data_IF_835933265236
#
_entry.id   IF_835933265236
#
_cell.length_a   1.000
_cell.length_b   1.000
_cell.length_c   1.000
_cell.angle_alpha   90.00
_cell.angle_beta   90.00
_cell.angle_gamma   90.00
#
_symmetry.space_group_name_H-M   'P 1'
#
loop_
_entity.id
_entity.type
_entity.pdbx_description
1 polymer ?
#
# COMPACT_ATOMS: atom_id res chain seq x y z
N UNK A 1 -14.34 30.06 -29.44
CA UNK A 1 -13.71 29.36 -30.34
C UNK A 1 -12.75 30.38 -31.56
N UNK A 2 -12.65 31.14 -31.38
CA UNK A 2 -12.03 32.13 -32.26
C UNK A 2 -9.95 31.96 -31.51
N UNK A 3 -9.69 32.69 -30.38
CA UNK A 3 -8.75 32.11 -30.38
C UNK A 3 -7.78 30.70 -30.02
N UNK A 4 -8.73 29.33 -30.03
CA UNK A 4 -8.63 28.52 -30.25
C UNK A 4 -7.68 27.71 -31.88
N UNK A 5 -8.47 28.54 -32.38
CA UNK A 5 -8.17 28.06 -34.07
C UNK A 5 -6.70 29.08 -34.31
N UNK A 6 -6.40 30.18 -33.78
CA UNK A 6 -5.12 30.69 -33.80
C UNK A 6 -4.02 30.35 -33.53
N UNK A 7 -3.97 29.18 -32.03
CA UNK A 7 -3.44 28.64 -31.48
C UNK A 7 -3.05 27.35 -32.38
N UNK A 8 -3.62 26.82 -33.09
CA UNK A 8 -2.97 26.03 -34.03
C UNK A 8 -2.72 26.11 -35.59
N UNK A 9 -2.37 27.45 -35.61
CA UNK A 9 -1.81 27.63 -37.32
C UNK A 9 -0.14 26.92 -36.99
N UNK A 10 0.47 27.11 -36.29
CA UNK A 10 1.96 26.82 -36.43
C UNK A 10 2.21 25.05 -36.18
N UNK A 11 2.96 24.64 -37.06
CA UNK A 11 3.44 23.24 -37.32
C UNK A 11 4.16 22.90 -35.66
N UNK A 12 4.94 23.76 -34.82
CA UNK A 12 5.49 23.67 -33.71
C UNK A 12 4.08 23.42 -32.64
N UNK A 13 3.42 23.99 -33.05
CA UNK A 13 2.22 24.31 -31.95
C UNK A 13 1.01 22.74 -32.13
N UNK A 14 0.92 22.02 -33.26
CA UNK A 14 0.35 20.61 -33.79
C UNK A 14 1.75 19.76 -32.99
N UNK A 15 2.57 19.95 -33.16
CA UNK A 15 3.64 18.68 -32.70
C UNK A 15 3.79 18.91 -31.17
N UNK A 16 3.54 20.12 -30.42
CA UNK A 16 3.76 19.58 -28.82
C UNK A 16 2.09 19.48 -28.84
N UNK A 17 1.07 19.79 -29.43
CA UNK A 17 -0.07 19.59 -29.05
C UNK A 17 0.07 17.46 -28.84
N UNK A 18 0.34 17.54 -29.91
CA UNK A 18 0.14 15.93 -29.96
C UNK A 18 1.30 14.81 -28.92
N UNK A 19 2.56 15.54 -28.51
CA UNK A 19 3.61 15.06 -27.69
C UNK A 19 3.06 15.20 -26.58
N UNK A 20 1.97 16.20 -26.08
CA UNK A 20 1.14 16.51 -24.74
C UNK A 20 0.55 15.09 -24.73
N UNK A 21 -0.06 14.57 -25.77
CA UNK A 21 -1.53 14.13 -25.64
C UNK A 21 -0.48 12.41 -25.54
N UNK A 22 0.19 12.38 -26.12
CA UNK A 22 1.35 11.04 -25.81
C UNK A 22 1.66 10.85 -24.27
N UNK A 23 2.09 12.15 -23.61
CA UNK A 23 2.74 12.12 -22.58
C UNK A 23 1.27 12.37 -21.13
N UNK A 24 0.44 12.29 -22.01
CA UNK A 24 -0.83 12.40 -21.25
C UNK A 24 -0.68 10.98 -20.81
N UNK A 25 -1.19 9.84 -21.91
CA UNK A 25 -1.79 8.37 -21.99
C UNK A 25 -0.28 8.30 -21.04
N UNK A 26 1.19 8.43 -21.36
CA UNK A 26 1.92 7.50 -20.34
C UNK A 26 1.91 8.06 -19.19
N UNK A 27 1.82 9.15 -18.55
CA UNK A 27 1.67 9.77 -17.58
C UNK A 27 0.57 9.07 -16.39
N UNK A 28 -0.44 9.19 -17.14
CA UNK A 28 -1.12 8.73 -16.22
C UNK A 28 -1.32 6.86 -15.98
N UNK A 29 -0.49 6.01 -16.97
CA UNK A 29 -0.19 4.94 -16.60
C UNK A 29 1.01 4.54 -15.64
N UNK A 30 1.66 5.56 -15.43
CA UNK A 30 3.10 5.47 -15.01
C UNK A 30 2.45 6.31 -13.26
N UNK A 31 1.56 7.30 -13.13
CA UNK A 31 1.27 7.90 -12.21
C UNK A 31 0.36 7.06 -11.18
N UNK A 32 -0.36 6.29 -11.59
CA UNK A 32 -1.40 5.41 -11.35
C UNK A 32 -0.97 4.69 -10.09
N UNK A 33 -0.19 3.62 -10.37
CA UNK A 33 0.23 2.70 -9.72
C UNK A 33 0.62 3.51 -8.13
N UNK A 34 1.88 4.61 -8.66
CA UNK A 34 2.29 5.21 -7.39
C UNK A 34 1.54 6.16 -6.58
N UNK A 35 0.43 6.32 -7.52
CA UNK A 35 -1.04 7.37 -6.19
C UNK A 35 -1.89 6.39 -5.43
N UNK A 36 -1.91 5.11 -6.40
CA UNK A 36 -2.37 4.31 -5.29
C UNK A 36 -1.69 3.42 -4.30
N UNK A 37 -0.39 3.11 -4.41
CA UNK A 37 0.43 2.91 -3.21
C UNK A 37 0.51 3.71 -2.42
N UNK A 38 1.02 5.04 -2.86
CA UNK A 38 0.81 6.25 -1.68
C UNK A 38 -0.38 6.42 -1.00
N UNK A 39 -1.59 6.12 -1.44
CA UNK A 39 -2.48 6.19 -0.70
C UNK A 39 -3.04 5.10 0.25
N UNK A 40 -2.72 3.95 -0.01
CA UNK A 40 -2.81 2.63 0.92
C UNK A 40 -1.86 2.47 2.03
N UNK A 41 -0.20 3.22 2.11
CA UNK A 41 0.75 3.48 2.92
C UNK A 41 0.04 4.77 3.71
N UNK A 42 -0.46 5.15 3.23
CA UNK A 42 -1.02 6.26 4.28
C UNK A 42 -2.65 6.00 5.06
N UNK A 43 -2.69 4.97 5.19
CA UNK A 43 -3.87 4.38 5.24
C UNK A 43 -3.43 3.70 6.76
N UNK A 44 -4.58 3.94 7.81
CA UNK A 44 -3.63 2.90 9.03
C UNK A 44 -4.09 1.57 9.06
N UNK A 45 -3.18 0.29 9.78
CA UNK A 45 -3.79 -1.00 9.77
C UNK A 45 -4.74 -1.71 10.38
N UNK A 46 -5.52 -0.78 11.45
CA UNK A 46 -6.38 -1.31 12.02
C UNK A 46 -6.11 -1.61 13.86
N UNK A 47 -4.32 -1.58 13.91
CA UNK A 47 -4.13 -1.80 14.95
C UNK A 47 -2.84 -0.67 15.14
N UNK A 48 -2.42 -1.02 16.20
CA UNK A 48 -1.48 -0.05 16.67
C UNK A 48 -0.23 -1.15 16.61
N UNK A 49 0.73 0.03 15.46
CA UNK A 49 2.26 -0.21 15.22
C UNK A 49 3.04 0.03 16.16
N UNK A 50 2.93 0.75 16.52
CA UNK A 50 4.07 2.11 17.21
C UNK A 50 4.51 1.23 18.42
N UNK A 51 3.74 0.17 19.12
CA UNK A 51 4.40 -0.75 20.63
C UNK A 51 4.71 -1.77 19.73
N UNK A 52 5.14 -2.28 18.80
CA UNK A 52 4.83 -3.84 18.14
C UNK A 52 6.78 -3.42 17.79
N UNK A 53 7.16 -5.28 18.29
CA UNK A 53 8.35 -5.46 17.62
C UNK A 53 8.28 -6.56 17.09
N UNK A 54 9.37 -7.00 16.60
CA UNK A 54 9.48 -8.12 15.64
C UNK A 54 10.61 -9.09 15.78
N UNK A 55 10.45 -10.28 16.12
CA UNK A 55 11.60 -10.76 16.75
C UNK A 55 12.08 -12.32 16.10
N UNK A 56 13.15 -11.94 14.69
CA UNK A 56 13.85 -13.06 13.65
C UNK A 56 14.49 -14.19 14.92
N UNK A 57 14.31 -15.04 14.68
CA UNK A 57 14.76 -16.72 14.67
C UNK A 57 15.94 -17.31 14.14
N UNK A 58 17.06 -17.78 14.96
CA UNK A 58 17.76 -18.50 13.71
C UNK A 58 18.10 -19.52 14.37
N UNK A 59 18.54 -20.89 13.88
CA UNK A 59 19.17 -22.14 14.50
C UNK A 59 20.70 -21.85 15.15
N UNK A 60 21.11 -21.62 16.25
CA UNK A 60 22.42 -21.63 16.78
C UNK A 60 23.16 -22.68 16.26
N UNK A 61 24.70 -22.40 17.24
CA UNK A 61 25.31 -23.36 17.24
C UNK A 61 25.18 -24.68 18.13
N UNK A 62 25.45 -25.99 18.01
CA UNK A 62 25.22 -27.01 18.44
C UNK A 62 25.14 -26.95 20.34
N UNK A 63 24.26 -27.44 20.66
CA UNK A 63 24.32 -27.22 22.17
C UNK A 63 24.18 -29.04 22.55
N UNK A 64 25.26 -29.17 23.19
CA UNK A 64 25.39 -30.06 23.82
C UNK A 64 24.11 -30.82 25.09
N UNK A 65 23.55 -29.95 25.53
CA UNK A 65 22.47 -30.30 26.37
C UNK A 65 20.83 -30.05 25.86
N UNK A 66 20.99 -30.00 24.23
CA UNK A 66 19.80 -30.10 23.50
C UNK A 66 19.17 -31.68 23.88
N UNK A 67 17.93 -31.77 23.74
CA UNK A 67 17.17 -32.62 23.97
C UNK A 67 17.26 -33.63 22.32
N UNK A 68 17.25 -35.22 22.34
CA UNK A 68 17.31 -35.75 21.08
C UNK A 68 16.15 -35.25 20.17
N UNK A 69 15.08 -35.03 20.69
CA UNK A 69 14.05 -34.12 19.81
C UNK A 69 14.68 -32.81 19.02
N UNK A 70 15.20 -32.20 19.60
CA UNK A 70 15.20 -30.66 19.36
C UNK A 70 16.90 -31.22 18.16
N UNK A 71 17.41 -32.41 18.52
CA UNK A 71 18.75 -32.59 17.63
C UNK A 71 18.39 -33.00 16.30
N UNK A 72 17.33 -33.72 16.46
CA UNK A 72 16.30 -34.35 15.06
C UNK A 72 15.74 -33.43 14.28
N UNK A 73 15.26 -32.13 14.73
CA UNK A 73 14.51 -31.28 14.11
C UNK A 73 15.27 -29.75 15.21
N UNK A 74 16.32 -29.27 14.28
CA UNK A 74 16.89 -27.98 15.48
C UNK A 74 16.27 -26.86 14.53
N UNK A 75 15.35 -26.83 13.70
CA UNK A 75 14.48 -25.68 13.34
C UNK A 75 13.38 -25.90 13.29
N UNK A 76 12.57 -26.74 13.69
CA UNK A 76 11.74 -26.97 14.70
C UNK A 76 11.36 -27.07 15.78
N UNK A 77 11.54 -25.96 17.27
CA UNK A 77 11.74 -26.21 18.47
C UNK A 77 10.18 -26.92 19.40
N UNK A 78 10.65 -27.91 20.39
CA UNK A 78 9.44 -28.53 20.68
C UNK A 78 8.69 -27.34 21.65
N UNK A 79 6.99 -27.81 21.63
CA UNK A 79 6.55 -26.65 22.55
C UNK A 79 6.71 -26.11 23.80
N UNK A 80 7.42 -27.18 24.37
CA UNK A 80 8.13 -26.59 25.67
C UNK A 80 9.18 -25.30 25.30
N UNK A 81 10.06 -25.44 24.41
CA UNK A 81 11.33 -24.66 24.06
C UNK A 81 10.33 -23.32 23.39
N UNK A 82 9.27 -23.49 22.88
CA UNK A 82 8.32 -22.38 22.22
C UNK A 82 8.01 -21.44 23.67
N UNK A 83 7.55 -22.55 24.33
CA UNK A 83 6.45 -21.56 25.94
C UNK A 83 8.44 -21.12 26.60
N UNK A 84 9.35 -21.10 26.71
CA UNK A 84 10.25 -20.97 27.61
C UNK A 84 10.87 -19.90 26.88
N UNK A 85 11.13 -20.26 25.06
CA UNK A 85 11.52 -18.15 24.84
C UNK A 85 10.52 -17.46 24.93
N UNK A 86 9.04 -17.51 25.28
CA UNK A 86 7.74 -16.74 25.47
C UNK A 86 8.23 -15.96 26.51
N UNK A 87 8.28 -16.74 27.91
CA UNK A 87 8.53 -16.96 29.16
C UNK A 87 10.23 -15.92 29.42
N UNK A 88 10.90 -16.06 28.79
CA UNK A 88 11.90 -15.02 28.50
C UNK A 88 12.16 -13.85 28.21
N UNK A 89 11.26 -13.63 26.81
CA UNK A 89 10.60 -12.49 26.31
C UNK A 89 9.41 -11.06 27.21
N UNK A 90 9.20 -12.19 27.55
CA UNK A 90 7.94 -11.46 29.01
C UNK A 90 8.36 -11.54 30.10
N UNK A 91 9.59 -11.72 30.18
CA UNK A 91 9.89 -11.48 31.83
C UNK A 91 11.34 -10.23 31.43
N UNK A 92 11.69 -9.62 30.18
CA UNK A 92 12.09 -8.11 29.99
C UNK A 92 11.41 -7.34 30.58
N UNK A 93 12.04 -6.23 31.29
CA UNK A 93 11.26 -4.91 31.95
C UNK A 93 11.09 -4.34 30.47
N UNK A 94 9.70 -3.87 30.49
CA UNK A 94 9.04 -2.77 29.33
C UNK A 94 8.02 -4.01 28.30
N UNK A 95 8.56 -5.37 28.38
CA UNK A 95 7.36 -5.92 27.24
C UNK A 95 6.41 -6.31 28.35
N UNK A 96 5.18 -5.90 27.41
CA UNK A 96 3.71 -6.06 28.07
C UNK A 96 2.87 -7.64 27.42
N UNK A 97 3.42 -8.17 26.51
CA UNK A 97 2.91 -9.42 26.10
C UNK A 97 4.08 -9.71 24.33
N UNK A 98 4.05 -10.78 24.52
CA UNK A 98 5.01 -11.94 23.37
C UNK A 98 3.80 -12.97 22.63
N UNK A 99 4.06 -12.85 21.40
CA UNK A 99 3.01 -14.10 20.78
C UNK A 99 3.63 -14.49 19.81
N UNK A 100 3.88 -15.99 19.66
CA UNK A 100 4.37 -16.55 19.02
C UNK A 100 3.81 -16.52 16.97
N UNK A 101 4.48 -16.26 15.89
CA UNK A 101 4.34 -15.84 14.92
C UNK A 101 4.79 -16.46 13.87
N UNK A 102 3.39 -17.33 13.23
CA UNK A 102 3.59 -18.35 12.06
C UNK A 102 3.76 -18.04 10.96
N UNK A 103 4.19 -17.77 9.81
CA UNK A 103 4.54 -17.51 8.66
C UNK A 103 3.78 -18.42 7.54
N UNK A 104 3.05 -19.25 7.65
CA UNK A 104 3.31 -20.66 6.82
C UNK A 104 1.73 -20.03 6.42
N UNK A 105 0.64 -19.60 6.99
CA UNK A 105 -0.89 -19.48 7.30
C UNK A 105 -1.16 -18.46 7.37
N UNK A 106 -1.16 -17.18 6.69
CA UNK A 106 -1.50 -15.63 7.03
C UNK A 106 -1.18 -15.20 8.09
N UNK A 107 -0.88 -14.82 8.56
CA UNK A 107 -0.05 -14.00 9.82
C UNK A 107 -0.19 -13.01 9.37
N UNK A 108 -0.77 -11.22 10.32
CA UNK A 108 -0.71 -10.39 9.84
C UNK A 108 0.78 -9.59 9.67
N UNK A 109 1.29 -8.70 8.80
CA UNK A 109 2.35 -8.74 8.18
C UNK A 109 3.07 -9.86 7.69
N UNK A 110 2.51 -10.31 6.85
CA UNK A 110 2.42 -11.49 5.77
C UNK A 110 1.85 -10.95 4.88
N UNK A 111 1.93 -11.12 3.83
CA UNK A 111 1.13 -10.97 2.10
C UNK A 111 0.75 -12.58 1.37
N UNK A 112 1.35 -13.38 2.20
CA UNK A 112 0.43 -14.60 1.37
C UNK A 112 -0.82 -14.87 2.18
N UNK A 113 -1.58 -15.01 1.21
CA UNK A 113 -3.10 -14.74 1.68
C UNK A 113 -3.84 -16.35 1.75
N UNK A 114 -3.89 -16.89 3.03
CA UNK A 114 -4.57 -18.12 3.46
C UNK A 114 -6.43 -17.26 3.44
N UNK A 115 -7.04 -18.09 2.24
CA UNK A 115 -8.84 -18.27 2.29
C UNK A 115 -9.02 -19.57 2.98
N UNK A 116 -10.32 -19.48 3.37
CA UNK A 116 -11.07 -20.24 3.57
C UNK A 116 -12.56 -20.00 3.07
N UNK A 117 -12.72 -21.03 2.58
CA UNK A 117 -14.42 -21.19 1.71
C UNK A 117 -15.21 -21.98 2.98
N UNK A 118 -16.16 -20.65 3.32
CA UNK A 118 -17.18 -20.43 4.50
C UNK A 118 -18.11 -20.63 3.84
N UNK A 119 -18.78 -21.47 4.35
CA UNK A 119 -20.31 -22.09 3.85
C UNK A 119 -21.25 -21.55 5.09
N UNK A 120 -22.51 -21.06 4.77
CA UNK A 120 -23.60 -20.57 5.39
C UNK A 120 -24.53 -21.17 4.72
N UNK A 121 -25.18 -22.10 4.97
CA UNK A 121 -26.92 -22.99 4.49
C UNK A 121 -26.01 -23.41 2.99
N UNK A 122 -26.62 -22.95 1.91
CA UNK A 122 -25.90 -23.29 0.73
C UNK A 122 -25.00 -22.28 -0.04
N UNK A 123 -24.51 -20.94 0.26
CA UNK A 123 -23.77 -20.35 -0.45
C UNK A 123 -22.55 -20.56 0.44
N UNK A 124 -21.35 -20.28 0.21
CA UNK A 124 -20.03 -20.52 0.17
C UNK A 124 -19.51 -18.95 -0.27
N UNK A 125 -18.80 -18.52 0.56
CA UNK A 125 -18.07 -17.58 0.42
C UNK A 125 -16.59 -17.46 0.93
N UNK A 126 -15.94 -17.18 0.35
CA UNK A 126 -14.23 -17.35 0.59
C UNK A 126 -14.23 -16.13 1.24
N UNK A 127 -13.48 -15.94 2.41
CA UNK A 127 -12.91 -15.47 3.44
C UNK A 127 -11.00 -15.09 3.58
N UNK A 128 -10.67 -14.17 3.61
CA UNK A 128 -9.21 -14.38 3.85
C UNK A 128 -9.13 -15.21 5.30
N UNK A 129 -8.26 -15.53 5.72
CA UNK A 129 -8.05 -16.39 6.85
C UNK A 129 -6.52 -16.14 7.42
N UNK A 130 -6.81 -15.95 8.70
CA UNK A 130 -5.38 -15.94 9.62
C UNK A 130 -5.84 -17.13 10.77
N UNK A 131 -4.35 -17.70 10.88
CA UNK A 131 -4.48 -18.64 11.81
C UNK A 131 -3.44 -18.26 13.23
N UNK A 132 -4.06 -18.48 14.31
CA UNK A 132 -3.16 -18.24 15.53
C UNK A 132 -3.04 -19.40 16.29
N UNK A 133 -1.93 -19.73 17.47
CA UNK A 133 -1.63 -20.41 17.94
C UNK A 133 -3.02 -20.25 18.85
N UNK A 134 -3.55 -21.24 19.32
CA UNK A 134 -4.40 -21.30 20.66
C UNK A 134 -3.65 -20.75 22.46
N UNK A 135 -4.15 -20.08 23.01
CA UNK A 135 -3.50 -19.66 24.13
C UNK A 135 -2.13 -19.16 23.94
N UNK A 136 -1.86 -17.58 23.08
CA UNK A 136 -0.78 -17.63 22.60
C UNK A 136 -1.09 -15.73 22.79
N UNK A 137 -2.22 -15.11 23.51
CA UNK A 137 -2.19 -14.14 23.17
C UNK A 137 -2.19 -12.91 22.52
N UNK A 138 -2.48 -13.63 20.89
CA UNK A 138 -2.66 -13.01 20.16
C UNK A 138 -2.99 -11.99 19.88
N UNK A 139 -4.89 -11.75 20.53
CA UNK A 139 -5.61 -10.70 20.38
C UNK A 139 -4.64 -9.44 21.15
N UNK A 140 -4.37 -9.88 22.28
CA UNK A 140 -3.98 -9.11 22.92
C UNK A 140 -2.38 -8.02 22.44
N UNK A 141 -1.16 -9.09 22.16
CA UNK A 141 -0.06 -8.58 21.69
C UNK A 141 -0.90 -7.70 20.23
N UNK A 142 -1.67 -8.35 19.26
CA UNK A 142 -1.64 -7.16 18.27
C UNK A 142 -2.78 -5.65 18.63
N UNK A 143 -2.96 -6.16 20.16
CA UNK A 143 -4.30 -4.40 20.38
C UNK A 143 -5.03 -5.09 19.64
N UNK A 144 -5.74 -5.86 18.85
CA UNK A 144 -7.25 -5.83 18.23
C UNK A 144 -8.17 -5.64 18.97
N UNK A 145 -9.41 -4.97 18.24
CA UNK A 145 -10.34 -4.53 18.94
C UNK A 145 -11.33 -5.31 18.91
N UNK A 146 -12.10 -5.81 20.35
CA UNK A 146 -13.19 -6.52 19.50
C UNK A 146 -14.62 -5.69 19.78
N UNK A 147 -15.72 -6.09 18.86
CA UNK A 147 -16.65 -4.97 19.17
C UNK A 147 -17.31 -5.25 20.21
N UNK A 148 -18.58 -4.49 20.78
CA UNK A 148 -19.18 -4.30 21.49
C UNK A 148 -20.22 -5.71 21.72
N UNK A 149 -20.06 -6.34 22.76
CA UNK A 149 -20.40 -7.43 22.90
C UNK A 149 -20.04 -8.92 22.71
N UNK A 150 -19.11 -8.69 22.26
CA UNK A 150 -17.71 -10.00 21.72
C UNK A 150 -16.74 -9.95 23.07
N UNK A 151 -16.52 -11.14 23.73
CA UNK A 151 -15.14 -11.26 24.38
C UNK A 151 -14.27 -10.75 24.34
N UNK A 152 -13.54 -10.18 25.58
CA UNK A 152 -12.35 -9.26 25.52
C UNK A 152 -10.93 -9.74 24.99
N UNK A 153 -10.18 -8.82 24.44
CA UNK A 153 -9.16 -9.27 23.89
C UNK A 153 -8.28 -10.26 24.12
N UNK A 154 -7.91 -10.17 25.38
CA UNK A 154 -7.61 -11.59 26.55
C UNK A 154 -8.48 -12.63 26.57
N UNK A 155 -9.69 -12.23 26.87
CA UNK A 155 -10.53 -13.82 26.42
C UNK A 155 -10.32 -14.39 25.24
N UNK A 156 -10.42 -14.09 24.17
CA UNK A 156 -10.28 -14.10 22.85
C UNK A 156 -8.60 -15.11 22.49
N UNK A 157 -7.75 -14.81 23.65
CA UNK A 157 -6.24 -14.92 23.01
C UNK A 157 -6.37 -16.34 23.95
N UNK A 158 -7.13 -16.73 24.50
CA UNK A 158 -7.07 -18.10 25.60
C UNK A 158 -8.34 -19.16 24.67
N UNK A 159 -8.69 -18.97 23.76
CA UNK A 159 -8.94 -19.72 22.64
C UNK A 159 -8.59 -21.10 22.40
N UNK A 160 -8.97 -22.48 22.83
CA UNK A 160 -8.35 -23.37 22.85
C UNK A 160 -8.66 -24.25 21.41
N UNK A 161 -7.58 -25.00 20.66
CA UNK A 161 -7.81 -25.69 19.35
C UNK A 161 -8.97 -26.43 18.87
N UNK A 162 -9.19 -26.79 20.59
CA UNK A 162 -9.97 -28.03 20.53
C UNK A 162 -11.42 -27.78 20.52
N UNK A 163 -11.89 -26.71 20.51
CA UNK A 163 -13.21 -25.99 20.15
C UNK A 163 -13.97 -25.61 19.00
N UNK A 164 -12.72 -26.00 18.02
CA UNK A 164 -13.02 -25.67 16.81
C UNK A 164 -14.08 -24.11 16.55
N UNK A 165 -13.83 -22.80 17.52
CA UNK A 165 -13.80 -21.69 17.00
C UNK A 165 -13.17 -20.41 16.40
N UNK A 166 -14.17 -19.40 15.88
CA UNK A 166 -13.29 -18.51 15.08
C UNK A 166 -13.98 -17.04 15.43
N UNK A 167 -12.98 -16.19 15.28
CA UNK A 167 -13.34 -15.18 15.37
C UNK A 167 -13.53 -14.22 14.13
N UNK A 168 -14.63 -13.37 13.86
CA UNK A 168 -14.50 -12.50 12.77
C UNK A 168 -14.23 -11.36 12.48
N UNK A 169 -13.64 -11.05 11.58
CA UNK A 169 -13.65 -9.19 11.53
C UNK A 169 -15.10 -8.90 11.68
N UNK A 170 -15.68 -7.67 11.88
CA UNK A 170 -17.10 -6.68 11.61
C UNK A 170 -17.17 -6.97 9.87
N UNK A 171 -16.49 -6.52 8.86
CA UNK A 171 -16.60 -6.65 7.42
C UNK A 171 -16.99 -8.62 7.37
N UNK A 172 -16.44 -9.41 7.69
CA UNK A 172 -16.50 -10.87 7.66
C UNK A 172 -17.61 -11.36 8.24
N UNK A 173 -18.28 -10.96 9.40
CA UNK A 173 -19.44 -11.09 10.14
C UNK A 173 -20.84 -10.40 9.22
N UNK A 174 -20.38 -9.32 8.66
CA UNK A 174 -21.17 -8.76 7.58
C UNK A 174 -21.96 -9.29 6.54
N UNK A 175 -20.43 -9.86 5.82
CA UNK A 175 -20.47 -10.74 4.51
C UNK A 175 -21.43 -12.39 4.59
N UNK A 176 -20.89 -12.65 5.50
CA UNK A 176 -21.64 -14.43 6.59
C UNK A 176 -22.78 -13.57 6.50
N UNK A 177 -23.27 -12.77 7.12
CA UNK A 177 -24.56 -13.07 8.09
C UNK A 177 -25.28 -11.81 8.01
N UNK A 178 -25.10 -10.83 6.96
CA UNK A 178 -25.46 -9.43 7.01
C UNK A 178 -25.67 -8.82 8.06
N UNK A 179 -24.69 -9.63 9.75
CA UNK A 179 -24.97 -8.40 10.52
C UNK A 179 -23.74 -8.86 11.93
N UNK A 180 -23.46 -8.00 12.82
CA UNK A 180 -22.07 -8.21 13.58
C UNK A 180 -22.87 -9.46 15.01
N UNK A 181 -23.99 -9.54 15.09
CA UNK A 181 -24.22 -10.10 15.84
C UNK A 181 -24.68 -11.65 15.52
N UNK A 182 -23.86 -12.08 16.07
CA UNK A 182 -22.97 -13.40 15.17
C UNK A 182 -22.69 -14.30 16.25
N UNK A 183 -22.73 -14.00 17.51
CA UNK A 183 -21.42 -14.97 18.67
C UNK A 183 -22.57 -16.22 18.96
N UNK A 184 -21.70 -17.50 18.87
CA UNK A 184 -22.74 -18.54 18.57
C UNK A 184 -23.05 -19.40 17.38
N UNK A 185 -23.17 -18.67 16.16
CA UNK A 185 -23.64 -18.89 14.95
C UNK A 185 -22.34 -19.71 14.32
N UNK A 186 -23.17 -21.02 13.73
CA UNK A 186 -21.93 -21.73 13.11
C UNK A 186 -21.66 -21.19 11.86
N UNK A 187 -20.41 -22.05 11.68
CA UNK A 187 -19.87 -21.79 9.74
C UNK A 187 -19.19 -23.35 9.89
N UNK A 188 -19.69 -23.45 8.34
CA UNK A 188 -18.61 -24.83 7.75
C UNK A 188 -17.93 -24.30 6.82
N UNK A 189 -16.52 -24.73 6.95
CA UNK A 189 -15.09 -24.82 6.29
C UNK A 189 -15.12 -25.57 5.44
N UNK A 190 -15.20 -25.06 4.17
CA UNK A 190 -15.04 -26.64 3.22
C UNK A 190 -13.80 -26.88 2.67
N UNK A 191 -12.98 -26.49 3.54
CA UNK A 191 -11.25 -27.29 3.39
C UNK A 191 -10.79 -28.66 4.15
N UNK A 192 -10.99 -29.79 2.76
CA UNK A 192 -10.66 -31.11 3.08
C UNK A 192 -11.65 -32.10 3.70
N UNK A 193 -11.44 -32.97 3.92
CA UNK A 193 -12.63 -34.34 3.99
C UNK A 193 -12.36 -34.44 5.46
N UNK A 194 -13.06 -34.42 6.26
CA UNK A 194 -14.18 -33.96 6.55
C UNK A 194 -14.45 -32.70 6.43
N UNK A 195 -15.48 -31.78 6.35
CA UNK A 195 -15.51 -30.80 6.36
C UNK A 195 -15.81 -30.28 8.01
N UNK A 196 -15.04 -29.07 8.38
CA UNK A 196 -15.16 -28.45 9.60
C UNK A 196 -16.04 -27.83 10.04
N UNK A 197 -16.64 -27.97 11.28
CA UNK A 197 -17.80 -26.76 11.71
C UNK A 197 -17.32 -26.01 12.56
N UNK A 198 -16.91 -24.28 12.59
CA UNK A 198 -16.53 -23.84 13.59
C UNK A 198 -17.54 -23.15 14.47
N UNK A 199 -17.70 -22.71 15.58
CA UNK A 199 -18.87 -22.00 15.77
C UNK A 199 -18.13 -20.55 16.36
N UNK A 200 -18.37 -19.38 16.00
CA UNK A 200 -18.27 -17.86 15.98
C UNK A 200 -18.24 -17.43 17.39
N UNK A 201 -17.30 -17.19 17.77
CA UNK A 201 -17.01 -16.91 19.61
C UNK A 201 -16.46 -15.01 19.82
N UNK A 202 -16.27 -14.45 18.56
CA UNK A 202 -16.31 -13.13 18.76
C UNK A 202 -16.29 -12.57 18.02
N UNK A 203 -16.16 -10.96 17.61
CA UNK A 203 -16.04 -10.03 16.48
C UNK A 203 -15.50 -8.78 16.77
N UNK A 204 -14.25 -8.71 16.02
CA UNK A 204 -13.19 -7.76 16.08
C UNK A 204 -13.30 -6.23 15.61
N UNK A 205 -13.10 -5.03 15.41
CA UNK A 205 -12.90 -4.60 14.02
C UNK A 205 -12.05 -4.61 13.04
N UNK A 206 -12.23 -4.39 12.00
CA UNK A 206 -11.86 -4.64 10.52
C UNK A 206 -10.36 -3.79 10.61
N UNK A 207 -9.08 -5.05 10.34
CA UNK A 207 -7.83 -4.57 10.13
C UNK A 207 -7.26 -5.11 9.11
N UNK A 208 -6.21 -4.95 8.21
CA UNK A 208 -5.19 -5.13 7.36
C UNK A 208 -4.00 -5.93 8.04
N UNK A 209 -3.80 -6.77 7.12
CA UNK A 209 -2.76 -7.68 7.49
C UNK A 209 -1.41 -6.98 6.70
N UNK A 210 -1.46 -6.26 6.13
CA UNK A 210 -0.29 -5.68 5.09
C UNK A 210 -0.54 -4.62 4.84
N UNK A 211 0.29 -3.06 4.67
CA UNK A 211 0.21 -1.85 3.84
C UNK A 211 -0.34 -1.81 2.98
N UNK A 212 -0.30 -2.93 2.16
CA UNK A 212 -0.89 -2.64 0.85
C UNK A 212 -1.85 -3.27 0.43
N UNK A 213 -2.78 -4.02 1.59
CA UNK A 213 -3.74 -4.81 1.69
C UNK A 213 -5.10 -3.96 1.65
N UNK A 214 -5.86 -3.94 1.15
CA UNK A 214 -7.18 -3.37 1.22
C UNK A 214 -7.61 -4.27 3.17
N UNK A 215 -8.97 -3.51 3.72
CA UNK A 215 -9.67 -4.19 4.75
C UNK A 215 -10.60 -5.03 4.03
N UNK A 216 -9.97 -6.70 4.49
CA UNK A 216 -10.52 -7.76 4.00
C UNK A 216 -11.46 -8.01 5.16
N UNK A 217 -12.73 -9.38 4.11
CA UNK A 217 -13.43 -9.52 5.45
C UNK A 217 -12.25 -10.88 5.70
N UNK A 218 -12.48 -11.44 7.26
CA UNK A 218 -11.45 -11.91 7.95
C UNK A 218 -11.59 -12.74 8.61
N UNK A 219 -11.61 -14.03 8.85
CA UNK A 219 -11.59 -15.19 9.68
C UNK A 219 -10.37 -15.64 10.05
N UNK A 220 -10.69 -15.97 11.38
CA UNK A 220 -9.24 -16.05 12.53
C UNK A 220 -9.90 -17.11 13.21
N UNK A 221 -8.99 -17.87 13.10
CA UNK A 221 -9.17 -19.42 13.61
C UNK A 221 -7.84 -19.59 14.54
N UNK A 222 -8.51 -20.45 15.73
CA UNK A 222 -7.33 -21.14 16.28
C UNK A 222 -7.03 -22.26 15.76
N UNK A 223 -5.52 -23.12 15.40
CA UNK A 223 -5.25 -23.88 14.59
C UNK A 223 -3.55 -24.21 15.10
N UNK A 224 -3.16 -25.69 15.09
CA UNK A 224 -2.20 -25.90 15.36
C UNK A 224 -1.15 -25.26 14.63
N UNK A 225 0.23 -25.08 15.21
CA UNK A 225 1.67 -24.56 14.50
C UNK A 225 1.81 -25.32 13.55
N UNK A 226 2.14 -24.79 12.43
CA UNK A 226 2.96 -25.44 11.26
C UNK A 226 4.28 -25.77 11.67
N UNK A 227 4.95 -26.98 11.24
CA UNK A 227 6.20 -27.00 11.97
C UNK A 227 7.30 -25.77 10.80
N UNK A 228 7.58 -24.50 11.27
CA UNK A 228 8.30 -23.80 10.57
C UNK A 228 8.85 -23.06 11.66
N UNK A 229 10.39 -22.46 11.38
CA UNK A 229 10.95 -20.93 11.87
C UNK A 229 9.97 -20.41 13.17
N UNK A 230 10.37 -20.54 13.96
CA UNK A 230 9.77 -19.35 15.10
C UNK A 230 10.27 -18.07 14.73
N UNK A 231 9.47 -17.50 14.65
CA UNK A 231 9.22 -15.96 15.05
C UNK A 231 8.08 -15.45 16.31
N UNK A 232 8.59 -14.07 16.84
CA UNK A 232 7.81 -13.68 17.77
C UNK A 232 7.39 -12.15 17.54
N UNK A 233 5.96 -12.12 17.80
CA UNK A 233 5.72 -10.33 17.70
C UNK A 233 5.86 -10.40 19.65
N UNK A 234 6.15 -8.70 19.76
CA UNK A 234 6.61 -8.65 21.27
C UNK A 234 5.55 -7.30 21.18
N UNK A 235 4.91 -7.06 22.40
CA UNK A 235 4.11 -5.68 22.44
C UNK A 235 4.92 -4.78 23.38
N UNK A 236 5.32 -3.95 23.47
CA UNK A 236 5.85 -3.32 24.96
C UNK A 236 4.37 -2.35 25.82
N UNK A 237 4.98 -2.13 27.12
CA UNK A 237 3.94 -1.40 27.78
C UNK A 237 3.90 -0.24 27.45
N UNK A 238 2.76 0.36 28.05
CA UNK A 238 2.58 1.75 27.26
C UNK A 238 3.58 3.37 27.86
N UNK A 239 3.37 3.70 27.45
CA UNK A 239 4.87 4.96 27.22
C UNK A 239 6.21 4.68 26.33
N UNK A 240 6.02 3.48 26.13
CA UNK A 240 7.72 2.78 25.29
C UNK A 240 7.14 3.23 23.54
N UNK A 241 8.40 3.55 23.39
CA UNK A 241 8.89 3.57 22.17
C UNK A 241 9.51 2.77 21.52
N UNK A 242 9.31 1.82 20.34
CA UNK A 242 9.65 0.77 19.94
C UNK A 242 10.64 0.88 19.64
N UNK A 243 11.30 2.01 18.80
CA UNK A 243 12.42 2.06 18.11
C UNK A 243 13.43 2.38 19.48
N UNK A 244 13.37 3.17 20.13
CA UNK A 244 14.40 3.29 21.56
C UNK A 244 14.56 2.17 21.87
N UNK A 245 13.35 1.07 22.29
CA UNK A 245 13.68 0.47 22.64
C UNK A 245 14.58 -0.84 22.09
N UNK A 246 14.28 -1.32 20.92
CA UNK A 246 15.62 -1.75 20.44
C UNK A 246 16.91 -1.38 20.33
N UNK A 247 17.37 0.29 20.84
CA UNK A 247 18.67 0.53 20.69
C UNK A 247 18.87 0.29 21.69
N UNK A 248 18.25 0.47 23.13
CA UNK A 248 18.78 0.18 24.08
C UNK A 248 18.66 -0.89 25.02
N UNK A 249 17.60 -1.91 24.62
CA UNK A 249 17.38 -3.53 25.24
C UNK A 249 17.82 -4.52 23.95
N UNK A 250 17.79 -4.48 22.54
CA UNK A 250 17.98 -4.99 21.93
C UNK A 250 19.03 -5.94 21.84
N UNK A 251 20.39 -5.38 22.19
CA UNK A 251 21.30 -6.30 22.00
C UNK A 251 21.47 -7.37 23.37
N UNK A 252 20.64 -7.03 24.63
CA UNK A 252 20.59 -7.62 25.61
C UNK A 252 19.69 -8.98 25.60
N UNK A 253 18.32 -8.65 24.38
CA UNK A 253 17.36 -9.85 23.93
C UNK A 253 18.09 -10.69 23.08
N UNK A 254 18.74 -9.95 22.08
CA UNK A 254 19.96 -11.08 21.24
C UNK A 254 20.37 -12.09 22.39
N UNK A 255 21.16 -11.80 23.45
CA UNK A 255 22.21 -12.13 23.58
C UNK A 255 21.99 -13.32 24.91
N UNK A 256 20.44 -12.72 25.45
CA UNK A 256 19.90 -13.38 26.48
C UNK A 256 18.73 -14.30 26.49
N UNK A 257 18.26 -14.39 25.55
CA UNK A 257 16.91 -14.73 24.50
C UNK A 257 17.25 -15.91 23.67
N UNK A 258 17.67 -16.68 24.38
CA UNK A 258 18.03 -18.61 23.58
C UNK A 258 17.39 -19.61 24.07
N UNK A 259 17.13 -20.74 23.25
CA UNK A 259 16.19 -21.87 23.60
C UNK A 259 16.92 -23.55 22.99
N UNK A 260 17.48 -24.01 23.29
CA UNK A 260 17.84 -25.11 22.81
C UNK A 260 19.01 -24.42 21.35
N UNK A 261 18.23 -25.02 20.46
CA UNK A 261 19.33 -24.33 19.20
C UNK A 261 18.76 -23.14 18.42
N UNK A 262 17.64 -22.67 19.28
CA UNK A 262 16.96 -21.35 18.79
C UNK A 262 17.11 -20.32 19.67
N UNK A 263 17.76 -18.77 18.92
CA UNK A 263 18.05 -17.66 19.59
C UNK A 263 17.44 -16.81 18.80
N UNK A 264 17.12 -15.72 19.14
CA UNK A 264 17.05 -14.21 18.62
C UNK A 264 18.02 -13.66 17.69
N UNK A 265 18.23 -13.66 16.09
CA UNK A 265 18.97 -12.94 15.28
C UNK A 265 18.85 -11.85 15.51
N UNK A 266 17.55 -11.39 14.78
CA UNK A 266 17.91 -9.92 14.73
C UNK A 266 16.48 -9.71 15.12
N UNK A 267 16.48 -7.92 16.28
CA UNK A 267 15.31 -7.67 16.69
C UNK A 267 14.81 -5.81 15.75
N UNK A 268 14.13 -6.17 15.48
CA UNK A 268 13.34 -4.68 14.94
C UNK A 268 11.86 -4.15 15.20
N UNK A 269 11.52 -2.93 14.92
CA UNK A 269 10.08 -2.57 15.08
C UNK A 269 9.23 -3.44 14.19
N UNK A 270 8.11 -3.23 14.43
CA UNK A 270 7.20 -4.02 13.56
C UNK A 270 6.86 -3.64 12.00
N UNK A 271 7.11 -1.69 11.72
CA UNK A 271 7.14 -1.01 11.03
C UNK A 271 8.19 -1.23 9.91
N UNK A 272 9.47 -1.65 10.53
CA UNK A 272 10.85 -2.00 9.65
C UNK A 272 10.50 -3.21 9.19
N UNK A 273 10.06 -4.72 9.81
CA UNK A 273 9.44 -5.60 9.67
C UNK A 273 8.72 -5.84 8.46
N UNK A 274 7.27 -4.46 8.53
CA UNK A 274 6.43 -4.44 7.12
C UNK A 274 6.91 -4.01 6.27
N UNK A 275 8.27 -2.93 5.77
CA UNK A 275 8.75 -2.14 5.62
C UNK A 275 9.82 -3.83 4.77
N UNK A 276 10.19 -4.22 5.44
CA UNK A 276 11.40 -5.54 4.74
C UNK A 276 10.84 -6.06 4.28
N UNK A 277 9.43 -6.95 4.10
CA UNK A 277 8.40 -7.52 3.78
C UNK A 277 8.52 -7.34 2.04
N UNK A 278 7.97 -5.81 2.29
CA UNK A 278 7.83 -5.02 0.87
C UNK A 278 9.22 -4.64 0.28
N UNK A 279 10.07 -4.83 0.79
CA UNK A 279 11.05 -4.68 -0.13
C UNK A 279 11.53 -6.44 -0.54
N UNK A 280 11.11 -7.52 0.05
CA UNK A 280 11.65 -8.31 -0.46
C UNK A 280 10.39 -8.89 -1.33
N UNK A 281 9.43 -8.30 -1.15
CA UNK A 281 8.40 -8.84 -2.36
C UNK A 281 8.96 -7.84 -3.56
N UNK A 282 9.85 -7.32 -3.83
CA UNK A 282 10.01 -6.16 -5.07
C UNK A 282 9.26 -4.96 -5.26
N UNK A 283 7.78 -4.90 -4.24
CA UNK A 283 7.06 -4.09 -4.33
C UNK A 283 7.85 -2.33 -4.11
N UNK A 284 8.40 -2.54 -3.27
CA UNK A 284 9.25 -1.43 -2.89
C UNK A 284 10.39 -0.68 -4.43
N UNK A 285 10.96 -1.97 -5.15
CA UNK A 285 11.66 -1.53 -6.38
C UNK A 285 10.79 -1.11 -7.62
N UNK A 286 9.05 -1.97 -7.68
CA UNK A 286 8.41 -1.51 -8.35
C UNK A 286 7.88 -0.40 -8.31
N UNK A 287 6.90 -0.10 -7.31
CA UNK A 287 6.90 1.65 -7.32
C UNK A 287 8.29 2.76 -7.60
N UNK A 288 9.35 2.24 -7.11
CA UNK A 288 10.53 3.26 -7.69
C UNK A 288 10.84 3.44 -9.20
N UNK A 289 10.72 2.04 -9.72
CA UNK A 289 11.17 1.79 -10.86
C UNK A 289 10.36 2.88 -11.48
N UNK A 290 8.44 3.15 -11.35
CA UNK A 290 6.98 3.90 -11.75
C UNK A 290 7.57 4.70 -11.41
N UNK A 291 8.35 5.78 -10.29
CA UNK A 291 8.47 6.89 -10.05
C UNK A 291 9.86 7.26 -10.55
N UNK A 292 10.66 6.56 -10.86
CA UNK A 292 12.06 6.80 -11.77
C UNK A 292 11.40 7.05 -13.52
N UNK A 293 10.55 6.24 -13.97
CA UNK A 293 10.18 6.18 -15.26
C UNK A 293 8.89 7.44 -15.18
N UNK A 294 8.53 7.46 -14.10
CA UNK A 294 7.55 9.06 -14.24
C UNK A 294 8.27 10.96 -14.00
N UNK A 295 9.36 10.20 -13.27
CA UNK A 295 10.12 11.56 -13.23
C UNK A 295 10.96 11.63 -14.63
N UNK A 296 11.29 10.73 -15.29
CA UNK A 296 12.20 10.64 -16.37
C UNK A 296 11.65 11.41 -17.43
N UNK A 297 10.18 10.63 -17.41
CA UNK A 297 9.14 11.43 -18.92
C UNK A 297 8.47 13.34 -18.55
N UNK A 298 8.77 13.11 -17.07
CA UNK A 298 8.36 14.37 -16.74
C UNK A 298 9.46 15.76 -17.13
N UNK A 299 10.47 15.06 -17.34
CA UNK A 299 11.60 15.60 -17.05
C UNK A 299 11.81 16.19 -18.74
N UNK A 300 11.73 14.82 -19.38
CA UNK A 300 11.33 14.97 -20.80
C UNK A 300 10.51 15.90 -21.67
N UNK A 301 9.56 16.03 -20.98
CA UNK A 301 8.25 16.65 -21.05
C UNK A 301 8.61 17.96 -20.91
N UNK A 302 9.14 18.40 -19.73
CA UNK A 302 9.64 19.54 -19.48
C UNK A 302 10.51 20.55 -20.49
N UNK A 303 11.72 19.36 -20.71
CA UNK A 303 12.57 19.45 -22.16
C UNK A 303 11.87 20.37 -23.61
N UNK A 304 11.32 19.63 -23.90
CA UNK A 304 10.44 19.78 -24.64
C UNK A 304 9.85 21.03 -25.00
N UNK A 305 8.80 21.11 -23.62
CA UNK A 305 8.23 22.23 -23.91
C UNK A 305 8.96 23.35 -23.29
N UNK A 306 10.34 23.50 -23.12
CA UNK A 306 11.09 24.54 -22.87
C UNK A 306 11.45 24.81 -24.06
N UNK A 307 12.13 23.97 -25.02
CA UNK A 307 12.43 24.21 -26.50
C UNK A 307 11.32 24.39 -27.54
N UNK A 308 10.02 24.18 -27.00
CA UNK A 308 9.17 24.67 -28.10
C UNK A 308 8.33 26.04 -27.93
N UNK A 309 8.24 26.33 -26.63
CA UNK A 309 8.43 27.53 -26.09
C UNK A 309 9.23 28.44 -26.29
N UNK A 310 10.14 28.25 -26.53
CA UNK A 310 11.39 29.14 -26.70
C UNK A 310 11.52 29.32 -28.31
N UNK A 311 11.91 28.06 -28.98
CA UNK A 311 11.77 28.83 -30.26
C UNK A 311 10.51 29.45 -30.91
N UNK A 312 9.09 29.08 -30.79
CA UNK A 312 8.22 30.25 -30.52
C UNK A 312 8.16 31.37 -29.85
N UNK A 313 8.30 31.81 -28.90
CA UNK A 313 8.83 33.16 -28.66
C UNK A 313 10.38 33.69 -29.27
N UNK A 314 10.84 33.25 -29.54
CA UNK A 314 12.00 33.77 -30.71
C UNK A 314 11.52 34.05 -31.50
N UNK A 315 10.35 33.82 -32.44
CA UNK A 315 9.98 34.09 -33.41
C UNK A 315 8.92 35.50 -33.31
N UNK A 316 8.18 35.43 -32.25
CA UNK A 316 7.43 36.62 -31.64
C UNK A 316 7.79 37.95 -30.84
N UNK A 317 9.07 37.68 -30.99
CA UNK A 317 10.26 38.85 -29.89
C UNK A 317 9.82 39.83 -30.64
N UNK A 318 9.53 40.46 -31.84
CA UNK A 318 8.79 41.14 -32.24
C UNK A 318 7.69 41.84 -32.05
N UNK A 319 6.77 40.97 -32.09
CA UNK A 319 5.16 41.28 -31.66
C UNK A 319 5.19 41.49 -30.39
N UNK A 320 5.83 40.80 -29.39
CA UNK A 320 6.39 41.37 -27.86
C UNK A 320 6.87 42.62 -27.77
N UNK A 321 7.92 43.29 -28.54
CA UNK A 321 8.49 44.76 -28.50
C UNK A 321 7.31 45.33 -29.14
N UNK A 322 6.39 45.62 -29.98
CA UNK A 322 5.64 45.83 -30.47
C UNK A 322 4.26 46.27 -29.52
N UNK A 323 3.54 44.89 -29.04
CA UNK A 323 3.37 45.38 -27.60
C UNK A 323 3.55 45.89 -26.34
N UNK A 324 4.31 45.96 -26.14
CA UNK A 324 5.18 46.78 -24.97
C UNK A 324 5.46 48.26 -25.33
N UNK A 325 5.90 48.72 -26.27
CA UNK A 325 5.86 49.88 -27.44
C UNK A 325 4.19 50.66 -27.16
N UNK A 326 3.32 49.93 -27.11
CA UNK A 326 2.01 49.89 -27.09
C UNK A 326 1.18 50.29 -25.32
N UNK A 327 2.54 49.95 -24.91
CA UNK A 327 2.33 50.05 -23.62
C UNK A 327 1.70 48.94 -22.49
N UNK A 328 2.04 48.08 -23.24
CA UNK A 328 1.44 46.54 -22.66
C UNK A 328 2.48 46.07 -21.71
N UNK A 329 2.20 46.07 -20.40
CA UNK A 329 2.97 45.92 -19.14
C UNK A 329 3.93 44.48 -19.27
N UNK A 330 4.68 44.04 -18.82
CA UNK A 330 6.10 42.79 -18.70
C UNK A 330 4.87 41.43 -18.45
N UNK A 331 4.03 41.81 -17.36
CA UNK A 331 3.45 40.83 -16.75
C UNK A 331 2.12 40.19 -17.57
N UNK A 332 1.54 41.90 -18.06
CA UNK A 332 0.45 41.36 -18.97
C UNK A 332 0.60 40.23 -20.44
N UNK A 333 2.53 40.71 -20.92
CA UNK A 333 2.46 39.86 -22.19
C UNK A 333 3.25 38.19 -21.55
N UNK A 334 3.71 37.72 -20.41
CA UNK A 334 3.76 36.96 -19.63
C UNK A 334 2.71 36.32 -19.22
N UNK A 335 1.74 36.66 -18.55
CA UNK A 335 0.50 35.85 -18.70
C UNK A 335 -0.11 35.70 -19.57
N UNK A 336 -0.20 36.27 -21.22
CA UNK A 336 -0.78 35.98 -22.32
C UNK A 336 0.37 34.47 -22.65
N UNK A 337 1.36 34.29 -22.77
CA UNK A 337 2.38 33.14 -22.60
C UNK A 337 1.43 31.61 -21.94
N UNK A 338 1.46 32.41 -20.84
CA UNK A 338 1.59 31.01 -19.54
C UNK A 338 -0.01 30.52 -19.72
N UNK A 339 -1.47 31.77 -20.09
CA UNK A 339 -2.29 31.35 -20.22
C UNK A 339 -2.75 30.13 -21.77
N UNK A 340 -2.16 30.82 -22.60
CA UNK A 340 -2.66 29.81 -24.39
C UNK A 340 -1.44 28.67 -24.06
N UNK A 341 -0.33 28.35 -23.51
CA UNK A 341 0.84 27.28 -23.87
C UNK A 341 -0.84 26.45 -22.24
N UNK A 342 -1.05 27.33 -21.03
CA UNK A 342 -2.28 26.15 -20.17
C UNK A 342 -3.31 25.61 -20.70
N UNK A 343 -3.94 26.41 -21.42
CA UNK A 343 -5.36 26.20 -23.10
C UNK A 343 -4.84 24.98 -23.14
N UNK A 344 -3.86 24.72 -24.34
CA UNK A 344 -3.08 24.03 -25.16
C UNK A 344 -3.13 22.88 -24.64
N UNK A 345 -1.98 22.40 -23.17
CA UNK A 345 -1.96 21.59 -22.30
C UNK A 345 -3.38 20.96 -21.94
N UNK A 346 -4.45 21.93 -21.30
CA UNK A 346 -5.97 21.36 -21.09
C UNK A 346 -6.22 20.67 -22.26
N UNK A 347 -6.61 21.16 -23.72
CA UNK A 347 -7.29 20.61 -24.44
C UNK A 347 -6.02 19.54 -25.15
N UNK A 348 -4.88 19.14 -24.77
CA UNK A 348 -3.82 18.02 -25.30
C UNK A 348 -4.30 16.74 -23.97
N UNK A 349 -4.30 17.38 -22.55
CA UNK A 349 -4.59 16.33 -21.39
C UNK A 349 -6.25 16.04 -21.75
N UNK A 350 -7.04 16.97 -22.21
CA UNK A 350 -8.21 16.35 -21.53
C UNK A 350 -8.31 15.10 -23.70
N UNK A 351 -7.80 14.95 -24.46
CA UNK A 351 -7.90 14.46 -25.71
C UNK A 351 -7.10 13.21 -25.02
N UNK A 352 -5.66 12.96 -24.34
CA UNK A 352 -5.24 12.26 -23.62
C UNK A 352 -6.09 11.25 -22.50
N UNK A 353 -6.72 12.00 -21.96
CA UNK A 353 -7.32 10.86 -20.72
C UNK A 353 -8.63 10.44 -21.55
N UNK A 354 -9.43 11.38 -22.78
CA UNK A 354 -10.20 10.42 -23.43
C UNK A 354 -9.73 9.10 -24.16
N UNK A 355 -8.63 9.37 -24.43
CA UNK A 355 -7.66 7.92 -25.07
C UNK A 355 -7.56 7.19 -24.14
N UNK A 356 -6.88 7.37 -23.38
CA UNK A 356 -7.26 7.01 -21.94
C UNK A 356 -7.68 5.86 -21.34
N UNK A 357 -9.01 6.75 -21.30
CA UNK A 357 -10.42 6.17 -20.74
C UNK A 357 -10.42 5.08 -22.01
N UNK A 358 -10.31 5.08 -22.93
CA UNK A 358 -10.96 4.20 -23.90
C UNK A 358 -10.13 2.77 -23.90
N UNK A 359 -8.88 2.78 -23.29
CA UNK A 359 -7.70 1.87 -23.47
C UNK A 359 -8.35 1.15 -21.79
N UNK A 360 -8.83 1.77 -20.99
CA UNK A 360 -8.93 1.07 -19.19
C UNK A 360 -10.45 0.44 -19.38
N UNK A 361 -11.01 1.17 -20.30
CA UNK A 361 -12.63 0.81 -20.38
C UNK A 361 -12.53 -0.27 -21.31
N UNK A 362 -11.68 -0.82 -21.85
CA UNK A 362 -11.71 -2.16 -22.94
C UNK A 362 -11.05 -3.08 -22.48
N UNK A 363 -10.70 -3.19 -21.24
CA UNK A 363 -11.09 -4.24 -19.84
C UNK A 363 -8.98 -4.67 -20.05
N UNK A 364 -8.35 -4.03 -20.21
CA UNK A 364 -7.01 -4.39 -20.54
C UNK A 364 -6.38 -3.52 -19.14
N UNK A 365 -7.24 -2.62 -18.77
CA UNK A 365 -6.72 -2.12 -16.78
C UNK A 365 -8.02 -2.09 -15.92
N UNK A 366 -9.19 -2.77 -16.08
CA UNK A 366 -10.03 -2.89 -15.06
C UNK A 366 -9.45 -4.35 -14.56
N UNK A 367 -8.42 -4.69 -14.48
CA UNK A 367 -7.76 -6.21 -14.05
C UNK A 367 -6.79 -5.14 -12.80
N UNK A 368 -6.71 -3.68 -12.42
CA UNK A 368 -5.90 -3.00 -11.87
C UNK A 368 -6.34 -3.51 -10.27
N UNK A 369 -7.88 -3.24 -10.15
CA UNK A 369 -8.79 -3.72 -8.77
C UNK A 369 -8.89 -4.84 -8.78
N UNK A 370 -8.33 -5.80 -9.90
CA UNK A 370 -8.44 -7.76 -9.49
C UNK A 370 -7.20 -8.02 -9.07
N UNK A 371 -5.87 -7.26 -9.88
CA UNK A 371 -4.84 -7.54 -9.41
C UNK A 371 -3.93 -8.16 -8.11
N UNK A 372 -4.46 -6.39 -7.71
CA UNK A 372 -4.31 -6.60 -5.53
C UNK A 372 -5.28 -7.64 -5.31
N UNK A 373 -5.93 -7.94 -6.04
CA UNK A 373 -6.63 -9.37 -5.05
C UNK A 373 -5.78 -10.82 -5.93
N UNK A 374 -5.41 -11.38 -5.62
CA UNK A 374 -4.53 -12.60 -5.82
C UNK A 374 -5.19 -13.73 -6.25
N UNK A 375 -6.73 -13.02 -6.35
CA UNK A 375 -8.33 -13.83 -6.58
C UNK A 375 -8.29 -14.60 -8.14
N UNK A 376 -7.02 -14.29 -9.02
CA UNK A 376 -7.08 -14.88 -10.45
C UNK A 376 -7.23 -16.36 -10.50
N UNK A 377 -7.34 -16.49 -9.52
CA UNK A 377 -6.89 -18.29 -9.72
C UNK A 377 -8.20 -19.29 -8.91
N UNK A 378 -9.24 -18.53 -8.61
CA UNK A 378 -10.08 -19.14 -8.37
C UNK A 378 -11.66 -18.08 -8.60
N UNK A 379 -12.25 -18.59 -9.46
CA UNK A 379 -12.92 -18.14 -10.30
C UNK A 379 -14.33 -17.98 -9.65
N UNK A 380 -14.63 -18.40 -7.90
CA UNK A 380 -15.36 -18.22 -7.79
C UNK A 380 -15.12 -17.04 -5.62
N UNK A 381 -13.91 -16.86 -6.02
CA UNK A 381 -13.74 -15.99 -4.59
C UNK A 381 -14.64 -14.71 -4.66
N UNK A 382 -15.18 -14.19 -3.95
CA UNK A 382 -15.80 -13.27 -3.49
C UNK A 382 -15.10 -12.62 -2.37
N UNK A 383 -14.21 -11.68 -3.09
CA UNK A 383 -13.71 -10.98 -1.75
C UNK A 383 -14.36 -9.95 -1.65
N UNK A 384 -15.09 -9.47 -0.80
CA UNK A 384 -15.80 -8.36 -0.32
C UNK A 384 -15.50 -7.50 0.46
N UNK A 385 -14.69 -6.68 -0.43
CA UNK A 385 -13.63 -5.85 0.34
C UNK A 385 -15.34 -4.98 1.30
N UNK A 386 -14.91 -4.67 2.43
CA UNK A 386 -15.68 -4.25 3.41
C UNK A 386 -16.05 -2.51 3.03
N UNK A 387 -14.28 -2.14 3.12
CA UNK A 387 -14.40 -0.42 2.94
C UNK A 387 -14.02 -0.04 1.77
N UNK A 388 -15.17 -0.34 0.85
CA UNK A 388 -14.82 -0.42 -0.82
C UNK A 388 -14.33 1.90 -1.02
N UNK A 389 -13.21 1.62 -1.13
CA UNK A 389 -13.03 3.56 -1.07
C UNK A 389 -12.73 4.10 -2.68
N UNK A 390 -12.60 5.20 -2.60
CA UNK A 390 -12.30 5.81 -4.37
C UNK A 390 -11.25 5.19 -5.42
N UNK A 391 -10.18 3.89 -4.73
CA UNK A 391 -9.45 3.09 -5.65
C UNK A 391 -10.07 1.57 -6.13
N UNK A 392 -11.44 1.83 -5.67
CA UNK A 392 -12.03 0.18 -5.43
C UNK A 392 -13.18 0.77 -6.69
N UNK A 393 -13.26 1.91 -7.18
CA UNK A 393 -14.56 2.22 -7.95
C UNK A 393 -14.16 2.98 -9.37
N UNK A 394 -14.30 2.40 -10.52
CA UNK A 394 -13.59 2.73 -11.69
C UNK A 394 -13.87 4.34 -11.82
N UNK A 395 -14.39 4.96 -11.38
CA UNK A 395 -15.01 6.02 -12.01
C UNK A 395 -14.35 7.39 -11.06
N UNK A 396 -14.38 6.93 -9.74
CA UNK A 396 -13.69 8.07 -8.42
C UNK A 396 -12.24 7.79 -8.94
N UNK A 397 -11.64 6.75 -8.75
CA UNK A 397 -10.32 6.37 -9.30
C UNK A 397 -9.80 6.93 -10.56
N UNK A 398 -10.45 6.53 -11.59
CA UNK A 398 -9.87 7.26 -12.74
C UNK A 398 -9.85 8.94 -12.73
N UNK A 399 -11.12 9.58 -12.30
CA UNK A 399 -11.13 10.92 -11.91
C UNK A 399 -10.02 11.47 -11.35
N UNK A 400 -10.07 10.90 -9.88
CA UNK A 400 -9.07 11.47 -8.95
C UNK A 400 -7.14 11.40 -9.59
N UNK A 401 -7.30 10.06 -10.21
CA UNK A 401 -6.07 9.99 -11.37
C UNK A 401 -5.81 11.02 -11.98
N UNK A 402 -6.52 11.29 -12.82
CA UNK A 402 -6.79 12.05 -14.05
C UNK A 402 -6.57 13.35 -13.52
N UNK A 403 -7.04 13.69 -12.13
CA UNK A 403 -7.16 15.48 -11.28
C UNK A 403 -5.37 15.65 -11.40
N UNK A 404 -4.42 14.59 -10.56
CA UNK A 404 -3.17 14.70 -10.18
C UNK A 404 -2.47 14.67 -11.41
N UNK A 405 -2.47 13.74 -12.30
CA UNK A 405 -1.63 14.04 -13.51
C UNK A 405 -1.66 15.23 -14.40
N UNK A 406 -3.55 15.66 -14.68
CA UNK A 406 -3.40 17.09 -15.24
C UNK A 406 -2.77 18.09 -14.51
N UNK A 407 -2.56 18.40 -13.23
CA UNK A 407 -2.11 19.08 -11.91
C UNK A 407 -0.63 19.35 -12.33
N UNK A 408 -0.21 17.80 -12.50
CA UNK A 408 1.43 17.92 -13.20
C UNK A 408 1.91 17.85 -13.95
N UNK A 409 0.85 18.07 -15.08
CA UNK A 409 1.42 18.38 -16.40
C UNK A 409 1.22 19.75 -16.79
N UNK A 410 -0.12 20.14 -15.66
CA UNK A 410 -0.29 21.94 -16.08
C UNK A 410 0.66 22.34 -15.16
N UNK A 411 1.48 22.30 -13.82
CA UNK A 411 2.61 23.15 -13.30
C UNK A 411 3.45 22.57 -13.83
N UNK A 412 3.97 21.47 -15.18
CA UNK A 412 5.21 21.35 -15.57
C UNK A 412 5.20 22.23 -16.59
N UNK A 413 4.31 22.54 -18.18
CA UNK A 413 3.52 22.90 -19.07
C UNK A 413 3.44 24.69 -18.53
N UNK A 414 3.41 25.22 -17.29
CA UNK A 414 3.29 25.99 -16.68
C UNK A 414 5.15 26.72 -16.66
N UNK A 415 5.75 25.80 -15.63
CA UNK A 415 7.01 26.17 -15.10
C UNK A 415 8.22 26.25 -16.37
N UNK A 416 8.12 25.26 -17.50
CA UNK A 416 8.60 25.50 -18.29
C UNK A 416 8.20 26.14 -19.55
N UNK A 417 7.06 26.72 -19.22
CA UNK A 417 6.84 28.24 -20.05
C UNK A 417 7.30 29.35 -20.06
N UNK A 418 7.59 29.60 -18.04
CA UNK A 418 7.97 30.57 -17.66
C UNK A 418 8.94 31.29 -17.67
N UNK A 419 10.31 29.78 -17.69
CA UNK A 419 11.33 29.94 -17.44
C UNK A 419 11.89 31.28 -18.89
N UNK A 420 11.39 30.61 -20.29
CA UNK A 420 11.50 31.16 -21.49
C UNK A 420 11.04 32.79 -21.78
N UNK A 421 9.82 32.64 -21.74
CA UNK A 421 9.06 33.72 -21.56
C UNK A 421 9.51 35.32 -20.52
N UNK A 422 10.16 34.88 -19.60
CA UNK A 422 10.07 35.61 -18.53
C UNK A 422 11.67 36.59 -19.37
N UNK A 423 12.26 35.84 -19.47
CA UNK A 423 14.17 36.10 -20.30
C UNK A 423 13.44 37.05 -21.55
N UNK A 424 12.59 36.75 -22.17
CA UNK A 424 11.94 37.61 -23.33
C UNK A 424 11.08 39.09 -23.24
N UNK A 425 9.93 38.33 -22.16
CA UNK A 425 9.78 39.74 -21.60
C UNK A 425 10.47 40.75 -20.70
N UNK A 426 12.09 40.51 -20.23
CA UNK A 426 12.86 41.12 -19.71
C UNK A 426 13.88 41.90 -20.62
N UNK A 427 14.19 41.71 -22.44
CA UNK A 427 15.12 41.95 -22.97
C UNK A 427 14.67 43.67 -23.29
N UNK A 428 15.77 44.48 -23.91
CA UNK A 428 15.35 45.74 -24.28
C UNK A 428 14.73 45.68 -25.30
N UNK A 429 13.29 46.91 -25.45
CA UNK A 429 12.45 47.14 -26.30
C UNK A 429 13.62 47.50 -27.65
N UNK A 430 14.93 48.11 -27.42
CA UNK A 430 15.43 48.52 -28.84
C UNK A 430 16.00 47.02 -29.14
N UNK A 431 16.38 46.29 -28.74
CA UNK A 431 17.02 44.76 -29.26
C UNK A 431 16.08 44.06 -30.03
N UNK A 432 15.07 44.26 -29.25
CA UNK A 432 13.67 43.40 -30.08
C UNK A 432 13.80 43.87 -31.43
N UNK A 433 13.68 44.87 -31.56
CA UNK A 433 13.51 46.16 -32.43
C UNK A 433 14.53 45.61 -33.73
N UNK A 434 15.59 45.25 -33.67
CA UNK A 434 16.93 45.81 -34.27
C UNK A 434 17.79 44.69 -34.70
N UNK A 435 16.63 43.21 -34.63
CA UNK A 435 16.90 42.08 -35.73
C UNK A 435 16.57 41.84 -36.86
N UNK A 436 16.89 42.71 -37.68
CA UNK A 436 17.05 42.75 -39.13
C UNK A 436 18.32 42.58 -39.33
#
# INVERSE_FOLDING_TARGET
>A
MKQLKDIFVSKATIWLFVELVVITVVAWAVFDPAVVNLYYRCRTLGFDTDKLLYAETTVGAWDEDASEEDRSDPYNPTEERRQQMLRQLTAVDGVASAYLYDEEYGSIGFTSQGYSPCRIDKDTLWLAAIRFVPDSRFFETYGLKPLPGSPSAEQLSHLQKRDRQAVLTRSGAMALFGSTDVLGRKITICYGDPDIVVTVVGVVEDFRKSMNNTLQSLIIRSDSLSKTECRYVIRLKEGMDARRFVEEHGRELINNCQTGFNRIRRLMTFEEHLEQQELDEGRTQEVNRSLALALFFLINLMLAVIGTVWLHAKRHTEECGVRRAFGATRWRVLWDFLWRNALLATAAVAVGLVIYLNYAYSGLTVEYGKEHCETLYMNNIIDVPTDKTWVDYFWPHFLVVSVIVYLIILCAVLIATAIPAWRICRSEITVALKDE
#
